data_IF_504440059048
#
_entry.id   IF_504440059048
#
_cell.length_a   1.000
_cell.length_b   1.000
_cell.length_c   1.000
_cell.angle_alpha   90.00
_cell.angle_beta   90.00
_cell.angle_gamma   90.00
#
_symmetry.space_group_name_H-M   'P 1'
#
loop_
_entity.id
_entity.type
_entity.pdbx_description
1 polymer ?
#
# COMPACT_ATOMS: atom_id res chain seq x y z
N UNK A 1 -14.06 -4.89 -18.05
CA UNK A 1 -13.33 -6.18 -17.93
C UNK A 1 -12.16 -6.74 -18.42
N UNK A 2 -11.49 -7.73 -17.39
CA UNK A 2 -10.56 -8.47 -17.57
C UNK A 2 -10.49 -9.82 -18.91
N UNK A 3 -10.07 -9.38 -19.70
CA UNK A 3 -10.28 -10.46 -21.01
C UNK A 3 -9.15 -11.20 -21.02
N UNK A 4 -8.12 -11.05 -20.84
CA UNK A 4 -6.81 -11.49 -20.35
C UNK A 4 -6.36 -11.79 -19.21
N UNK A 5 -5.12 -12.71 -19.24
CA UNK A 5 -4.56 -13.16 -17.65
C UNK A 5 -3.77 -11.74 -17.73
N UNK A 6 -2.72 -11.39 -18.55
CA UNK A 6 -2.01 -9.60 -18.56
C UNK A 6 -2.74 -8.88 -18.30
N UNK A 7 -4.12 -8.49 -18.52
CA UNK A 7 -4.23 -7.43 -18.28
C UNK A 7 -5.04 -7.49 -16.51
N UNK A 8 -5.56 -9.10 -16.17
CA UNK A 8 -5.61 -9.25 -15.09
C UNK A 8 -4.84 -9.10 -14.04
N UNK A 9 -3.20 -9.45 -14.46
CA UNK A 9 -2.31 -9.08 -13.76
C UNK A 9 -1.72 -7.43 -13.54
N UNK A 10 -1.91 -6.75 -14.51
CA UNK A 10 -1.93 -5.11 -14.80
C UNK A 10 -3.15 -4.71 -13.88
N UNK A 11 -3.75 -4.77 -13.78
CA UNK A 11 -5.62 -3.87 -13.35
C UNK A 11 -4.86 -4.44 -11.53
N UNK A 12 -4.29 -6.14 -11.17
CA UNK A 12 -4.11 -6.54 -9.60
C UNK A 12 -2.88 -5.86 -9.29
N UNK A 13 -1.80 -5.38 -10.35
CA UNK A 13 -0.64 -4.69 -9.54
C UNK A 13 -0.81 -2.83 -8.94
N UNK A 14 -1.93 -2.65 -10.66
CA UNK A 14 -2.41 -1.21 -10.40
C UNK A 14 -3.15 -1.07 -8.94
N UNK A 15 -3.99 -1.60 -8.40
CA UNK A 15 -4.71 -1.68 -7.16
C UNK A 15 -3.87 -1.99 -5.93
N UNK A 16 -2.89 -3.19 -5.88
CA UNK A 16 -2.06 -3.03 -5.06
C UNK A 16 -1.36 -2.01 -4.50
N UNK A 17 -0.85 -1.57 -5.71
CA UNK A 17 -0.17 -0.34 -5.39
C UNK A 17 -0.91 0.71 -5.09
N UNK A 18 -2.26 0.87 -5.35
CA UNK A 18 -3.09 1.88 -5.05
C UNK A 18 -3.41 1.93 -3.15
N UNK A 19 -4.13 0.55 -3.16
CA UNK A 19 -3.92 0.35 -1.79
C UNK A 19 -3.05 0.26 -0.65
N UNK A 20 -1.98 -0.24 -0.91
CA UNK A 20 -0.61 0.12 0.03
C UNK A 20 0.19 1.33 0.04
N UNK A 21 -0.34 2.32 -1.06
CA UNK A 21 0.78 3.44 -0.92
C UNK A 21 -0.27 4.87 -1.07
N UNK A 22 -1.60 5.12 -1.76
CA UNK A 22 -1.92 5.77 -1.71
C UNK A 22 -3.86 5.78 -1.01
N UNK A 23 -4.13 4.90 -0.90
CA UNK A 23 -5.96 4.90 -0.42
C UNK A 23 -5.68 4.69 1.87
N UNK A 24 -6.08 6.02 2.02
CA UNK A 24 -5.77 5.92 3.54
C UNK A 24 -6.81 5.17 4.24
N UNK A 25 -6.86 4.53 5.00
CA UNK A 25 -6.98 3.40 6.10
C UNK A 25 -7.90 4.10 7.36
N UNK A 26 -9.41 4.31 7.48
CA UNK A 26 -9.83 4.34 8.99
C UNK A 26 -9.84 3.84 10.06
N UNK A 27 -9.12 2.46 10.25
CA UNK A 27 -8.73 1.93 10.62
C UNK A 27 -7.39 1.63 11.30
N UNK A 28 -6.01 2.63 10.55
CA UNK A 28 -5.12 2.74 10.50
C UNK A 28 -4.75 4.76 10.46
N UNK A 29 -5.59 5.06 11.88
CA UNK A 29 -5.57 6.27 11.95
C UNK A 29 -5.90 7.28 10.35
N UNK A 30 -6.22 7.09 9.44
CA UNK A 30 -6.06 7.03 8.03
C UNK A 30 -4.94 7.32 7.54
N UNK A 31 -3.55 6.50 8.08
CA UNK A 31 -2.65 6.38 7.04
C UNK A 31 -2.68 5.11 5.96
N UNK A 32 -2.05 5.02 5.43
CA UNK A 32 -1.41 4.03 4.21
C UNK A 32 -1.36 2.56 5.00
N UNK A 33 -1.25 1.63 4.26
CA UNK A 33 -0.80 0.52 4.73
C UNK A 33 1.50 0.74 5.31
N UNK A 34 1.52 1.09 3.94
CA UNK A 34 2.66 1.68 3.88
C UNK A 34 3.34 2.55 4.60
N UNK A 35 2.93 4.03 4.66
CA UNK A 35 3.02 4.73 6.17
C UNK A 35 3.09 3.93 7.44
N UNK A 36 1.96 3.00 7.58
CA UNK A 36 1.54 2.07 9.07
C UNK A 36 2.62 1.06 9.21
N UNK A 37 3.29 0.28 8.46
CA UNK A 37 4.21 -0.18 8.51
C UNK A 37 5.44 0.27 8.37
N UNK A 38 5.76 1.03 7.28
CA UNK A 38 7.17 1.42 7.12
C UNK A 38 7.78 2.83 7.27
N UNK A 39 6.83 3.68 8.30
CA UNK A 39 7.09 4.60 8.84
C UNK A 39 7.29 4.73 9.83
N UNK A 40 7.02 3.44 10.75
CA UNK A 40 7.80 3.37 12.11
C UNK A 40 9.08 2.60 11.90
N UNK A 41 9.11 1.82 10.64
CA UNK A 41 11.13 1.44 10.83
C UNK A 41 12.12 2.80 10.47
N UNK A 42 11.50 3.76 10.08
CA UNK A 42 12.36 4.88 10.45
C UNK A 42 12.82 5.80 11.25
N UNK A 43 11.55 5.82 12.06
CA UNK A 43 11.66 6.30 13.78
C UNK A 43 12.16 5.06 14.78
N UNK A 44 12.34 3.99 14.30
CA UNK A 44 12.98 3.01 15.30
C UNK A 44 14.30 2.95 14.39
N UNK A 45 14.82 3.08 13.38
CA UNK A 45 16.38 3.28 12.97
C UNK A 45 17.22 4.96 13.68
N UNK A 46 16.07 5.67 13.52
CA UNK A 46 16.77 6.99 14.47
C UNK A 46 17.27 7.11 15.72
N UNK A 47 16.31 6.10 16.44
CA UNK A 47 16.71 5.68 17.72
C UNK A 47 17.69 4.75 18.56
N UNK A 48 17.94 4.30 17.45
CA UNK A 48 19.04 3.64 17.51
C UNK A 48 20.59 3.62 17.47
#
# INVERSE_FOLDING_TARGET
DCETGQQLRQITREYVEYYNNLRPHQSLDYRTPAEYYFGEYKQLQEVI
#
